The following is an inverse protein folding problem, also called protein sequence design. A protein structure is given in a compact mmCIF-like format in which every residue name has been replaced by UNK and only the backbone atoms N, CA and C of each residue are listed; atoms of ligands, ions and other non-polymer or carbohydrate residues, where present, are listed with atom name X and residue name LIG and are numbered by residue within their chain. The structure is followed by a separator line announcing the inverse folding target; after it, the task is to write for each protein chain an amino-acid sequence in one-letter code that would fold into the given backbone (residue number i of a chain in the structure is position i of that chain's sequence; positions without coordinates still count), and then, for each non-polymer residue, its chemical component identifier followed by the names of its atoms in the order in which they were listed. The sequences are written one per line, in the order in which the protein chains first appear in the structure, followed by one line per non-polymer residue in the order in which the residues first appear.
data_IF_257742274452
#
_entry.id   IF_257742274452
#
_cell.length_a   1.000
_cell.length_b   1.000
_cell.length_c   1.000
_cell.angle_alpha   90.00
_cell.angle_beta   90.00
_cell.angle_gamma   90.00
#
_symmetry.space_group_name_H-M   'P 1'
#
loop_
_entity.id
_entity.type
_entity.pdbx_description
1 polymer ?
#
# COMPACT_ATOMS: atom_id res chain seq x y z
N UNK A 1 -22.70 -20.27 5.87
CA UNK A 1 -23.64 -19.91 6.91
C UNK A 1 -23.48 -18.74 5.89
N UNK A 2 -24.34 -18.07 5.71
CA UNK A 2 -24.75 -16.28 5.16
C UNK A 2 -24.50 -15.45 5.90
N UNK A 3 -23.52 -14.58 6.01
CA UNK A 3 -22.92 -13.50 7.26
C UNK A 3 -24.04 -12.62 6.70
N UNK A 4 -25.09 -12.03 7.03
CA UNK A 4 -25.77 -10.69 6.88
C UNK A 4 -25.07 -9.55 7.48
N UNK A 5 -24.14 -8.95 6.37
CA UNK A 5 -23.39 -8.09 6.87
C UNK A 5 -24.55 -6.78 6.85
N UNK A 6 -24.63 -5.81 8.16
CA UNK A 6 -25.54 -5.08 8.39
C UNK A 6 -25.09 -3.60 7.14
N UNK A 7 -25.95 -3.27 6.03
CA UNK A 7 -25.57 -2.72 4.81
C UNK A 7 -25.80 -1.22 5.67
N UNK A 8 -25.45 -0.45 6.25
CA UNK A 8 -25.67 0.81 6.72
C UNK A 8 -24.93 1.53 8.00
N UNK A 9 -23.25 1.23 7.64
CA UNK A 9 -22.62 1.91 8.71
C UNK A 9 -21.04 2.51 7.57
N UNK A 10 -21.59 2.95 6.14
CA UNK A 10 -20.51 3.22 5.54
C UNK A 10 -20.20 4.74 6.21
N UNK A 11 -19.03 4.72 6.72
CA UNK A 11 -17.94 6.11 6.77
C UNK A 11 -17.93 6.45 5.34
N UNK A 12 -19.33 8.26 5.40
CA UNK A 12 -18.87 9.07 4.19
C UNK A 12 -17.30 9.62 4.35
N UNK A 13 -16.63 9.32 4.08
CA UNK A 13 -15.33 9.70 4.14
C UNK A 13 -15.41 10.56 2.63
N UNK A 14 -16.10 11.99 3.13
CA UNK A 14 -15.84 12.84 2.77
C UNK A 14 -14.02 13.39 3.00
N UNK A 15 -13.23 12.65 1.94
CA UNK A 15 -11.95 12.82 1.98
C UNK A 15 -12.01 14.16 2.05
N UNK A 16 -11.11 15.17 1.93
CA UNK A 16 -10.52 16.46 1.57
C UNK A 16 -10.05 16.03 0.43
N UNK A 17 -10.71 15.64 -0.67
CA UNK A 17 -9.76 15.56 -2.02
C UNK A 17 -9.51 16.80 -2.47
N UNK A 18 -8.12 16.87 -2.51
CA UNK A 18 -7.37 17.52 -3.62
C UNK A 18 -7.57 16.59 -4.72
N UNK A 19 -8.71 16.08 -5.49
CA UNK A 19 -8.72 15.74 -6.34
C UNK A 19 -6.84 15.59 -7.66
N UNK A 20 -6.55 14.29 -7.12
CA UNK A 20 -5.15 13.76 -7.44
C UNK A 20 -5.56 13.32 -9.11
N UNK A 21 -5.14 14.63 -10.00
CA UNK A 21 -5.47 14.14 -11.50
C UNK A 21 -4.96 12.86 -11.46
N UNK A 22 -5.51 11.76 -12.33
CA UNK A 22 -5.31 10.91 -12.43
C UNK A 22 -4.97 10.30 -13.71
N UNK A 23 -3.80 9.53 -14.18
CA UNK A 23 -3.74 8.88 -14.88
C UNK A 23 -3.93 7.42 -15.34
N UNK A 24 -5.01 7.05 -15.96
CA UNK A 24 -5.89 6.02 -15.71
C UNK A 24 -4.98 4.95 -17.10
N UNK A 25 -3.88 5.17 -17.79
CA UNK A 25 -3.41 4.36 -18.57
C UNK A 25 -3.39 2.25 -17.67
N UNK A 26 -3.94 1.38 -18.43
CA UNK A 26 -3.42 -0.35 -18.31
C UNK A 26 -2.85 -0.73 -19.23
N UNK A 27 -2.18 -1.51 -18.71
CA UNK A 27 -1.28 -2.79 -19.21
C UNK A 27 -2.30 -3.74 -19.64
N UNK A 28 -2.08 -4.31 -21.12
CA UNK A 28 -3.03 -5.67 -21.33
C UNK A 28 -2.08 -6.38 -22.10
N UNK A 29 -1.97 -7.76 -21.20
CA UNK A 29 -1.12 -8.99 -22.20
C UNK A 29 -1.64 -8.64 -23.54
N UNK A 30 -2.23 -8.38 -24.57
CA UNK A 30 -2.35 -8.58 -25.54
C UNK A 30 -2.19 -6.93 -26.64
N UNK A 31 -1.66 -6.03 -25.91
CA UNK A 31 -2.10 -4.67 -25.99
C UNK A 31 -3.22 -4.09 -26.05
N UNK A 32 -3.98 -4.56 -26.24
CA UNK A 32 -5.10 -4.03 -26.89
C UNK A 32 -5.67 -2.76 -25.85
N UNK A 33 -5.21 -2.57 -24.44
CA UNK A 33 -4.87 -0.88 -24.17
C UNK A 33 -3.91 0.31 -24.94
N UNK A 34 -3.03 -0.03 -25.50
CA UNK A 34 -2.12 0.81 -25.86
C UNK A 34 -0.87 0.29 -25.59
N UNK A 35 -0.73 -0.32 -24.13
CA UNK A 35 0.42 -0.98 -23.48
C UNK A 35 0.41 -2.43 -23.44
N UNK A 36 0.92 -2.68 -23.99
CA UNK A 36 1.19 -4.65 -23.87
C UNK A 36 2.65 -4.73 -22.89
N UNK A 37 1.87 -6.11 -22.27
CA UNK A 37 2.73 -6.32 -21.26
C UNK A 37 4.03 -7.00 -21.98
N UNK A 38 5.25 -6.44 -21.68
CA UNK A 38 6.30 -6.49 -22.11
C UNK A 38 7.76 -6.58 -21.41
N UNK A 39 8.53 -7.23 -20.84
CA UNK A 39 9.43 -7.38 -20.05
C UNK A 39 10.53 -6.50 -20.65
N UNK A 40 10.66 -5.61 -19.27
CA UNK A 40 11.87 -4.57 -19.06
C UNK A 40 11.56 -3.25 -20.11
N UNK A 41 10.02 -3.17 -20.04
CA UNK A 41 9.67 -1.80 -21.09
C UNK A 41 8.61 -0.77 -19.32
N UNK A 42 8.75 -1.49 -18.58
CA UNK A 42 7.50 -0.68 -17.45
C UNK A 42 8.81 -0.51 -16.20
N UNK A 43 8.58 0.30 -15.70
CA UNK A 43 9.24 1.17 -14.18
C UNK A 43 8.20 1.34 -13.52
N UNK A 44 8.30 1.29 -12.25
CA UNK A 44 7.41 1.75 -11.27
C UNK A 44 8.02 2.40 -10.10
N UNK A 45 7.98 3.56 -9.98
CA UNK A 45 8.09 4.81 -8.98
C UNK A 45 7.70 4.54 -7.48
N UNK A 46 8.19 4.29 -6.69
CA UNK A 46 7.76 3.74 -5.40
C UNK A 46 8.15 4.77 -4.28
N UNK A 47 7.36 4.76 -2.98
CA UNK A 47 8.27 5.20 -1.86
C UNK A 47 8.06 4.34 -0.49
N UNK A 48 8.92 3.94 -0.03
CA UNK A 48 8.88 2.79 1.08
C UNK A 48 7.90 3.43 2.25
N UNK A 49 7.88 3.89 2.43
CA UNK A 49 6.71 4.77 3.44
C UNK A 49 5.38 4.68 2.81
N UNK A 50 4.98 4.46 1.43
CA UNK A 50 3.93 4.81 0.87
C UNK A 50 2.95 3.26 0.97
N UNK A 51 1.92 2.90 1.73
CA UNK A 51 1.10 1.62 1.61
C UNK A 51 0.44 1.88 0.44
N UNK A 52 0.66 2.52 -0.11
CA UNK A 52 -0.33 2.33 -1.80
C UNK A 52 0.54 2.18 -3.33
N UNK A 53 2.16 2.46 -2.58
CA UNK A 53 3.13 1.74 -3.49
C UNK A 53 3.55 0.42 -3.20
N UNK A 54 3.98 0.18 -2.18
CA UNK A 54 4.16 -1.10 -1.39
C UNK A 54 3.40 -2.30 -1.82
N UNK A 55 1.89 -2.26 -2.35
CA UNK A 55 0.65 -3.19 -2.97
C UNK A 55 1.90 -3.57 -3.91
N UNK A 56 1.84 -2.64 -5.17
CA UNK A 56 2.57 -2.55 -6.44
C UNK A 56 3.75 -3.69 -6.27
N UNK A 57 4.92 -3.04 -5.01
CA UNK A 57 6.33 -4.34 -4.93
C UNK A 57 6.15 -5.52 -4.55
N UNK A 58 4.53 -5.76 -3.83
CA UNK A 58 4.84 -7.23 -3.01
C UNK A 58 4.19 -7.77 -3.81
N UNK A 59 2.96 -7.23 -4.55
CA UNK A 59 2.64 -7.91 -6.33
C UNK A 59 3.77 -8.69 -7.20
N UNK A 60 4.51 -7.41 -7.35
CA UNK A 60 5.43 -7.92 -8.01
C UNK A 60 6.49 -8.84 -7.44
N UNK A 61 7.21 -8.55 -6.32
CA UNK A 61 7.86 -10.00 -5.94
C UNK A 61 7.12 -11.20 -6.15
N UNK A 62 5.30 -11.46 -5.54
CA UNK A 62 5.20 -12.53 -5.61
C UNK A 62 4.42 -13.23 -6.87
N UNK A 63 4.84 -12.20 -7.74
CA UNK A 63 4.61 -12.89 -8.71
C UNK A 63 6.06 -13.32 -9.92
N UNK A 64 7.38 -13.11 -9.18
CA UNK A 64 8.27 -13.39 -9.86
C UNK A 64 8.74 -12.44 -11.05
N UNK A 65 8.48 -10.80 -10.76
CA UNK A 65 8.88 -10.21 -11.63
C UNK A 65 9.43 -8.97 -12.05
N UNK A 66 10.65 -9.63 -10.90
CA UNK A 66 11.66 -8.88 -10.88
C UNK A 66 12.79 -8.11 -12.26
N UNK A 67 13.02 -9.20 -12.32
CA UNK A 67 13.59 -8.70 -14.31
C UNK A 67 12.33 -8.78 -15.21
N UNK A 68 11.02 -8.61 -14.92
CA UNK A 68 10.22 -7.93 -15.84
C UNK A 68 10.02 -6.65 -16.05
N UNK A 69 9.81 -6.22 -14.39
CA UNK A 69 9.03 -4.95 -14.27
C UNK A 69 10.22 -4.70 -13.24
N UNK A 70 10.70 -3.43 -13.35
CA UNK A 70 11.82 -2.43 -12.55
C UNK A 70 11.11 -1.69 -12.04
N UNK A 71 11.72 -1.37 -10.58
CA UNK A 71 11.19 -0.55 -9.67
C UNK A 71 12.44 0.63 -8.66
N UNK A 72 12.12 1.83 -8.85
CA UNK A 72 12.75 2.61 -7.72
C UNK A 72 12.41 3.19 -7.24
N UNK A 73 13.00 3.76 -5.92
CA UNK A 73 12.12 4.15 -4.58
C UNK A 73 12.90 6.23 -5.28
N UNK A 74 11.47 6.53 -4.70
CA UNK A 74 11.97 8.08 -4.48
C UNK A 74 12.36 8.34 -2.90
N UNK A 75 13.19 9.56 -2.08
CA UNK A 75 13.33 9.68 -1.08
C UNK A 75 11.71 10.07 -0.09
N UNK A 76 11.89 9.42 1.23
CA UNK A 76 10.48 10.02 1.75
C UNK A 76 10.44 11.17 2.44
N UNK A 77 11.27 11.96 2.53
CA UNK A 77 11.03 13.46 2.53
C UNK A 77 10.67 14.07 1.39
N UNK A 78 9.71 14.74 1.38
CA UNK A 78 9.13 15.08 0.46
C UNK A 78 9.22 16.75 0.47
N UNK A 79 10.17 18.06 -0.38
CA UNK A 79 9.70 19.08 0.06
C UNK A 79 8.47 19.71 -0.67
N UNK A 80 7.89 20.83 -0.34
CA UNK A 80 6.56 21.62 -1.31
C UNK A 80 7.15 21.36 -2.40
N UNK A 81 7.87 20.92 -3.50
CA UNK A 81 7.79 20.23 -4.63
C UNK A 81 7.52 19.29 -5.09
N UNK A 82 7.36 17.93 -4.07
CA UNK A 82 6.56 16.93 -4.07
C UNK A 82 8.50 15.76 -4.09
N UNK A 83 8.25 14.51 -4.11
CA UNK A 83 9.06 13.58 -3.92
C UNK A 83 10.51 13.66 -4.60
N UNK A 84 11.90 13.50 -3.89
CA UNK A 84 12.88 13.76 -4.57
C UNK A 84 13.66 12.61 -4.97
N UNK A 85 14.92 12.46 -5.54
CA UNK A 85 15.84 11.49 -5.97
C UNK A 85 17.22 12.19 -5.50
N UNK A 86 17.94 11.17 -5.42
CA UNK A 86 19.29 11.43 -4.98
C UNK A 86 19.74 11.46 -3.82
N UNK A 87 19.21 11.23 -2.57
CA UNK A 87 19.11 11.12 -1.00
C UNK A 87 19.52 9.72 -1.32
N UNK A 88 18.99 9.26 -0.20
CA UNK A 88 19.31 7.86 0.51
C UNK A 88 18.69 6.46 -0.44
N UNK A 89 17.58 6.59 -1.13
CA UNK A 89 17.02 5.82 -2.81
C UNK A 89 18.21 5.98 -3.83
N UNK A 90 19.10 7.23 -3.57
CA UNK A 90 19.74 6.88 -5.08
C UNK A 90 19.07 7.48 -6.14
N UNK A 91 19.49 7.96 -6.89
CA UNK A 91 19.22 8.56 -8.44
C UNK A 91 18.44 7.72 -8.89
N UNK A 92 17.54 8.32 -9.67
CA UNK A 92 16.88 8.08 -10.91
C UNK A 92 17.33 6.91 -12.04
N UNK A 93 17.24 5.94 -11.72
CA UNK A 93 17.90 5.00 -12.90
C UNK A 93 17.33 4.64 -14.00
N UNK A 94 16.39 5.11 -14.26
CA UNK A 94 15.61 5.82 -15.98
C UNK A 94 15.89 6.75 -17.11
N UNK A 95 15.51 7.72 -16.42
CA UNK A 95 15.67 9.12 -16.65
C UNK A 95 16.69 9.48 -15.97
N UNK A 96 16.90 9.70 -14.87
CA UNK A 96 18.02 10.84 -14.58
C UNK A 96 17.15 11.89 -13.89
N UNK A 97 16.06 11.89 -13.56
CA UNK A 97 15.32 12.57 -13.02
C UNK A 97 15.93 13.14 -11.61
N UNK A 98 15.89 14.86 -11.04
CA UNK A 98 15.79 14.93 -9.97
C UNK A 98 14.74 14.94 -8.79
N UNK A 99 13.63 14.59 -9.45
CA UNK A 99 12.13 14.95 -9.02
C UNK A 99 10.84 13.86 -9.44
N UNK A 100 10.61 13.72 -8.59
CA UNK A 100 9.13 12.67 -9.34
C UNK A 100 8.11 13.61 -10.12
N UNK A 101 8.65 14.84 -9.66
CA UNK A 101 7.73 15.70 -10.50
C UNK A 101 8.23 15.87 -12.37
N UNK A 102 9.49 15.62 -12.56
CA UNK A 102 9.72 15.43 -14.00
C UNK A 102 9.19 14.94 -14.79
N UNK A 103 9.28 13.53 -14.01
CA UNK A 103 8.26 12.60 -15.16
C UNK A 103 6.97 13.05 -15.35
N UNK A 104 6.22 13.67 -14.14
CA UNK A 104 4.63 14.29 -14.62
C UNK A 104 4.73 15.69 -15.83
N UNK A 105 5.81 16.13 -15.29
CA UNK A 105 6.14 17.07 -16.60
C UNK A 105 6.47 16.83 -17.85
N UNK A 106 7.05 15.80 -17.84
CA UNK A 106 7.35 15.21 -19.13
C UNK A 106 6.32 14.33 -19.85
N UNK A 107 5.28 13.73 -19.33
CA UNK A 107 4.00 13.40 -19.59
C UNK A 107 3.00 14.22 -20.05
N UNK A 108 3.21 15.18 -19.45
CA UNK A 108 2.08 16.26 -19.34
C UNK A 108 2.68 17.20 -18.74
N UNK A 109 3.13 18.51 -19.68
CA UNK A 109 3.47 19.67 -19.57
C UNK A 109 2.81 20.79 -18.84
N UNK A 110 3.07 21.21 -17.58
CA UNK A 110 2.39 21.97 -16.79
C UNK A 110 1.39 21.29 -16.10
N UNK A 111 1.62 20.04 -15.35
CA UNK A 111 0.96 19.34 -14.57
C UNK A 111 0.63 19.60 -13.72
N UNK A 112 -1.17 20.36 -13.41
CA UNK A 112 -1.89 20.36 -12.15
C UNK A 112 -1.81 20.06 -10.63
N UNK A 113 -1.77 18.60 -11.26
CA UNK A 113 -1.97 18.07 -9.70
C UNK A 113 -0.58 17.77 -9.00
N UNK A 114 -0.72 16.91 -7.51
CA UNK A 114 0.58 16.36 -7.16
C UNK A 114 1.32 15.16 -7.74
N UNK A 115 2.30 15.01 -7.76
CA UNK A 115 3.16 14.26 -8.16
C UNK A 115 2.96 12.95 -7.01
N UNK A 116 2.61 11.82 -7.51
CA UNK A 116 1.83 10.52 -6.52
C UNK A 116 2.82 9.57 -6.59
N UNK A 117 2.74 9.08 -5.96
CA UNK A 117 3.46 7.04 -6.03
C UNK A 117 2.22 6.60 -5.38
N UNK A 118 1.96 5.13 -6.59
CA UNK A 118 2.86 4.47 -7.26
C UNK A 118 3.06 5.54 -8.12
N UNK A 119 4.14 5.28 -9.90
CA UNK A 119 3.80 6.06 -10.84
C UNK A 119 4.21 5.06 -11.75
N UNK A 120 3.04 4.72 -12.70
CA UNK A 120 4.12 3.09 -13.54
C UNK A 120 5.09 4.50 -15.07
N UNK A 121 5.90 3.99 -15.25
CA UNK A 121 6.23 5.05 -16.58
C UNK A 121 6.51 3.41 -17.91
N UNK A 122 6.46 4.16 -18.82
CA UNK A 122 6.36 3.43 -19.82
C UNK A 122 7.69 4.22 -20.62
N UNK A 123 8.87 2.96 -20.32
CA UNK A 123 9.94 3.66 -21.68
C UNK A 123 9.91 3.34 -22.63
N UNK A 124 9.36 2.77 -23.47
CA UNK A 124 9.16 3.13 -24.81
C UNK A 124 8.43 4.30 -25.24
N UNK A 125 7.11 4.78 -24.59
CA UNK A 125 6.79 5.80 -24.89
C UNK A 125 7.34 7.33 -24.53
N UNK A 126 8.18 7.02 -23.09
CA UNK A 126 9.06 7.61 -22.41
C UNK A 126 7.67 8.75 -21.49
N UNK A 127 6.68 8.08 -20.64
CA UNK A 127 5.75 8.89 -20.32
C UNK A 127 5.24 7.98 -19.00
N UNK A 128 4.59 8.36 -18.54
CA UNK A 128 3.68 8.09 -17.32
C UNK A 128 2.22 7.68 -17.83
N UNK A 129 2.44 5.84 -17.07
CA UNK A 129 0.62 5.78 -17.81
C UNK A 129 -0.41 5.54 -17.01
N UNK A 130 -0.12 5.51 -15.52
CA UNK A 130 -0.81 5.18 -14.47
C UNK A 130 0.00 6.27 -12.84
N UNK A 131 -0.77 6.56 -12.32
CA UNK A 131 -0.70 6.36 -11.25
C UNK A 131 -1.73 6.71 -10.22
N UNK A 132 -2.63 5.21 -10.22
CA UNK A 132 -3.96 4.57 -10.06
C UNK A 132 -3.11 3.12 -9.04
N UNK A 133 -2.85 3.37 -7.94
CA UNK A 133 -2.48 1.72 -7.31
C UNK A 133 -3.02 0.65 -7.43
N UNK A 134 -4.54 0.56 -7.23
CA UNK A 134 -5.13 -0.39 -7.79
C UNK A 134 -4.72 -1.12 -9.20
N UNK A 135 -4.85 0.06 -9.55
CA UNK A 135 -5.08 -0.55 -11.25
C UNK A 135 -3.46 -1.29 -11.84
N UNK A 136 -2.32 -0.35 -10.83
CA UNK A 136 -0.85 -0.69 -11.09
C UNK A 136 -1.00 -2.01 -10.81
N UNK A 137 -1.02 -2.66 -9.50
CA UNK A 137 -1.45 -4.07 -8.97
C UNK A 137 -2.00 -4.63 -9.32
N UNK A 138 -3.19 -4.81 -10.48
CA UNK A 138 -3.98 -5.57 -10.50
C UNK A 138 -3.31 -5.95 -12.24
N UNK A 139 -2.54 -4.94 -12.81
CA UNK A 139 -2.06 -5.46 -13.83
C UNK A 139 -1.22 -5.83 -14.19
N UNK A 140 -0.14 -5.88 -12.89
CA UNK A 140 1.04 -6.71 -12.39
C UNK A 140 0.23 -8.24 -12.11
N UNK A 141 -0.65 -8.44 -11.50
CA UNK A 141 -1.30 -9.68 -11.15
C UNK A 141 -1.59 -10.43 -11.99
N UNK A 142 -2.25 -9.59 -13.19
CA UNK A 142 -3.47 -10.71 -14.37
C UNK A 142 -2.53 -10.52 -15.49
N UNK A 143 -1.65 -9.52 -16.26
CA UNK A 143 -1.55 -9.17 -16.88
C UNK A 143 0.18 -9.45 -17.59
N UNK A 144 0.77 -10.30 -16.72
CA UNK A 144 2.44 -10.20 -16.63
C UNK A 144 2.99 -12.19 -16.52
N UNK A 145 0.81 -12.47 -16.59
CA UNK A 145 0.99 -14.51 -16.42
C UNK A 145 2.61 -15.08 -17.28
N UNK A 146 2.22 -14.54 -18.71
CA UNK A 146 3.64 -15.43 -19.62
C UNK A 146 5.10 -14.90 -18.79
N UNK A 147 5.46 -14.53 -18.19
CA UNK A 147 6.72 -13.55 -17.71
C UNK A 147 6.82 -13.66 -16.20
N UNK A 148 5.86 -14.43 -15.81
CA UNK A 148 6.03 -14.86 -14.07
C UNK A 148 6.66 -16.11 -13.78
N UNK A 149 7.79 -15.57 -12.90
CA UNK A 149 8.70 -17.29 -12.66
C UNK A 149 7.95 -17.87 -11.31
N UNK A 150 6.76 -17.11 -11.07
CA UNK A 150 5.84 -17.79 -9.73
C UNK A 150 4.73 -18.35 -10.31
N UNK A 151 3.99 -19.31 -10.34
CA UNK A 151 2.54 -19.56 -10.55
C UNK A 151 1.48 -19.65 -9.89
N UNK A 152 1.20 -17.77 -9.22
CA UNK A 152 0.07 -17.26 -8.16
C UNK A 152 -0.82 -16.90 -9.10
N UNK A 153 -2.10 -17.06 -8.42
CA UNK A 153 -2.90 -16.23 -8.85
C UNK A 153 -3.62 -15.29 -7.90
N UNK A 154 -3.58 -14.22 -8.17
CA UNK A 154 -3.92 -13.20 -6.90
C UNK A 154 -4.97 -12.95 -6.90
N UNK A 155 -5.71 -12.77 -8.50
CA UNK A 155 -6.86 -12.46 -8.62
C UNK A 155 -8.14 -13.43 -9.06
N UNK A 156 -7.94 -14.84 -8.66
CA UNK A 156 -8.81 -15.67 -9.41
C UNK A 156 -9.90 -15.21 -10.11
N UNK A 157 -10.59 -15.77 -11.39
CA UNK A 157 -12.01 -15.18 -11.64
C UNK A 157 -13.25 -15.48 -10.57
N UNK A 158 -13.01 -17.02 -10.28
CA UNK A 158 -14.26 -17.35 -9.50
C UNK A 158 -14.61 -16.39 -7.93
N UNK A 159 -13.86 -15.86 -7.89
CA UNK A 159 -13.73 -14.93 -6.07
C UNK A 159 -13.60 -13.43 -6.48
N UNK A 160 -13.49 -12.83 -8.04
CA UNK A 160 -13.25 -11.54 -8.35
C UNK A 160 -14.57 -10.84 -7.42
N UNK A 161 -16.09 -11.20 -7.57
CA UNK A 161 -16.86 -10.56 -7.04
C UNK A 161 -16.66 -10.00 -5.41
N UNK A 162 -16.35 -11.32 -4.47
CA UNK A 162 -16.29 -11.23 -3.36
C UNK A 162 -14.94 -10.33 -3.08
N UNK A 163 -14.04 -10.87 -3.79
CA UNK A 163 -12.43 -9.83 -3.20
C UNK A 163 -13.06 -8.29 -3.59
N UNK A 164 -13.72 -7.67 -4.90
CA UNK A 164 -14.26 -6.70 -4.69
C UNK A 164 -14.61 -5.90 -3.24
N UNK A 165 -15.57 -6.79 -3.31
CA UNK A 165 -16.64 -6.43 -2.10
C UNK A 165 -15.69 -5.85 -0.92
N UNK A 166 -14.99 -7.42 -0.66
CA UNK A 166 -13.70 -7.32 0.39
C UNK A 166 -13.10 -5.89 0.59
N UNK A 167 -12.70 -5.82 -1.30
CA UNK A 167 -11.50 -4.60 -1.23
C UNK A 167 -11.75 -3.45 -1.07
N UNK A 168 -13.19 -3.25 -1.19
CA UNK A 168 -14.16 -2.04 -1.30
C UNK A 168 -14.20 -1.52 0.33
N UNK A 169 -14.62 -2.13 1.06
CA UNK A 169 -14.96 -2.43 2.91
C UNK A 169 -13.36 -2.22 3.74
N UNK A 170 -12.60 -2.94 3.05
CA UNK A 170 -11.16 -2.57 3.35
C UNK A 170 -10.40 -1.29 3.42
N UNK A 171 -10.68 -0.76 2.18
CA UNK A 171 -10.42 0.73 1.78
C UNK A 171 -10.76 1.95 2.61
N UNK A 172 -11.95 1.47 2.82
CA UNK A 172 -12.49 2.32 3.79
C UNK A 172 -12.27 2.33 5.44
N UNK A 173 -12.48 1.34 5.38
CA UNK A 173 -13.01 1.15 7.09
C UNK A 173 -11.20 0.61 8.05
N UNK A 174 -10.44 0.25 6.99
CA UNK A 174 -9.16 -0.39 7.40
C UNK A 174 -7.81 0.98 6.77
N UNK A 175 -7.90 0.53 4.99
CA UNK A 175 -6.21 1.10 4.90
C UNK A 175 -6.69 2.85 5.17
N UNK A 176 -8.18 3.37 4.45
CA UNK A 176 -8.20 4.39 4.59
C UNK A 176 -8.66 5.10 6.22
N UNK A 177 -9.55 4.55 7.11
CA UNK A 177 -9.65 4.85 8.44
C UNK A 177 -8.10 5.40 9.14
N UNK A 178 -7.38 5.11 9.13
CA UNK A 178 -6.05 5.04 9.66
C UNK A 178 -5.25 6.20 9.47
N UNK A 179 -5.30 6.26 8.00
CA UNK A 179 -5.13 8.28 7.32
C UNK A 179 -6.15 8.91 7.74
N UNK A 180 -7.06 9.11 8.15
CA UNK A 180 -9.00 9.93 8.42
C UNK A 180 -8.26 10.32 9.71
N UNK A 181 -7.97 8.96 10.81
CA UNK A 181 -8.02 8.57 11.85
C UNK A 181 -6.64 10.25 12.42
N UNK A 182 -5.58 9.87 11.63
CA UNK A 182 -4.56 10.64 11.60
C UNK A 182 -4.84 12.43 11.60
N UNK A 183 -5.55 12.40 10.98
CA UNK A 183 -5.31 13.70 10.23
C UNK A 183 -7.12 14.85 11.33
N UNK A 184 -7.62 13.74 11.52
CA UNK A 184 -9.14 13.78 12.19
C UNK A 184 -8.75 14.81 13.70
N UNK A 185 -9.21 16.08 13.64
CA UNK A 185 -9.03 17.36 14.07
C UNK A 185 -9.78 17.11 15.47
N UNK A 186 -11.00 16.89 15.33
CA UNK A 186 -12.44 16.70 16.41
C UNK A 186 -11.45 15.44 17.16
N UNK A 187 -11.89 15.47 18.45
CA UNK A 187 -11.88 14.21 19.37
C UNK A 187 -12.69 12.88 18.92
N UNK A 188 -13.91 13.68 18.47
CA UNK A 188 -15.11 12.68 18.72
C UNK A 188 -15.16 11.69 17.41
N UNK A 189 -14.60 12.41 15.98
CA UNK A 189 -14.34 11.92 14.52
C UNK A 189 -13.66 11.16 14.66
N UNK A 190 -11.89 11.43 15.97
CA UNK A 190 -11.48 10.15 15.38
C UNK A 190 -11.61 9.00 16.16
N UNK A 191 -12.40 9.15 17.24
CA UNK A 191 -12.89 7.98 18.07
C UNK A 191 -13.67 7.30 17.33
N UNK A 192 -14.82 7.87 16.71
CA UNK A 192 -15.40 7.19 15.36
C UNK A 192 -14.56 6.23 14.45
N UNK A 193 -13.70 7.06 13.97
CA UNK A 193 -12.99 6.05 12.78
C UNK A 193 -12.46 5.33 13.60
N UNK A 194 -11.75 5.17 15.03
CA UNK A 194 -11.16 4.01 15.70
C UNK A 194 -11.86 2.61 15.93
N UNK A 195 -13.31 3.19 16.52
CA UNK A 195 -14.24 2.01 16.55
C UNK A 195 -14.68 1.74 15.11
N UNK A 196 -14.71 2.02 14.21
CA UNK A 196 -15.16 1.69 13.17
C UNK A 196 -13.69 0.94 12.56
N UNK A 197 -12.57 1.44 12.50
CA UNK A 197 -11.37 0.57 12.12
C UNK A 197 -11.21 -1.11 12.95
N UNK A 198 -11.85 -0.89 14.46
CA UNK A 198 -11.56 -1.60 15.12
C UNK A 198 -12.75 -2.87 15.17
N UNK A 199 -13.82 -2.18 14.78
CA UNK A 199 -15.00 -3.76 14.63
C UNK A 199 -14.65 -4.41 13.47
N UNK A 200 -13.83 -3.24 12.15
CA UNK A 200 -13.55 -4.56 11.26
C UNK A 200 -12.48 -5.29 11.42
N UNK A 201 -11.45 -5.01 12.49
CA UNK A 201 -10.25 -6.11 12.79
C UNK A 201 -11.10 -6.70 14.10
N UNK A 202 -11.98 -7.04 13.88
CA UNK A 202 -12.65 -8.22 15.37
C UNK A 202 -13.61 -8.87 13.92
N UNK A 203 -14.26 -8.98 12.84
CA UNK A 203 -14.69 -9.58 12.00
C UNK A 203 -13.30 -10.47 11.02
N UNK A 204 -12.38 -9.38 10.87
CA UNK A 204 -11.65 -10.41 10.08
C UNK A 204 -10.56 -11.45 11.04
N UNK A 205 -10.43 -10.80 12.33
CA UNK A 205 -10.01 -11.92 13.27
C UNK A 205 -10.67 -12.95 13.49
N UNK A 206 -12.20 -12.80 13.43
CA UNK A 206 -12.89 -14.10 13.55
C UNK A 206 -12.41 -15.06 12.50
N UNK A 207 -12.73 -14.54 11.27
CA UNK A 207 -12.20 -15.06 9.87
C UNK A 207 -11.04 -15.85 9.95
N UNK A 208 -10.10 -15.37 10.32
CA UNK A 208 -8.88 -15.90 10.16
C UNK A 208 -8.41 -16.98 11.16
N UNK A 209 -9.41 -17.05 12.54
CA UNK A 209 -9.29 -18.08 13.20
C UNK A 209 -9.26 -19.52 12.65
N UNK A 210 -9.72 -19.45 11.70
CA UNK A 210 -10.32 -20.88 11.00
C UNK A 210 -9.74 -20.93 9.92
N UNK A 211 -9.19 -19.45 9.24
CA UNK A 211 -8.51 -19.57 7.74
C UNK A 211 -7.24 -19.62 7.53
N UNK A 212 -6.59 -19.68 6.91
CA UNK A 212 -4.99 -19.23 6.68
C UNK A 212 -4.77 -18.12 6.03
N UNK A 213 -5.85 -17.69 5.04
CA UNK A 213 -5.65 -15.97 4.78
C UNK A 213 -7.32 -15.55 4.45
N UNK A 214 -7.52 -14.29 3.69
CA UNK A 214 -8.77 -13.89 4.00
C UNK A 214 -9.72 -15.04 2.71
N UNK A 215 -9.41 -15.76 1.99
CA UNK A 215 -10.17 -16.64 0.99
C UNK A 215 -9.96 -17.93 0.78
N UNK A 216 -9.16 -18.54 2.55
CA UNK A 216 -9.04 -19.53 3.05
C UNK A 216 -7.00 -19.67 2.51
N UNK A 217 -6.95 -21.35 1.73
CA UNK A 217 -5.53 -21.52 1.76
C UNK A 217 -4.77 -21.07 1.20
N UNK A 218 -5.52 -20.25 -0.52
CA UNK A 218 -4.17 -19.55 -1.06
C UNK A 218 -4.29 -18.31 -0.75
N UNK A 219 -3.16 -17.59 -1.19
CA UNK A 219 -2.40 -16.10 -0.71
C UNK A 219 -3.17 -15.15 -1.79
N UNK A 220 -4.25 -14.20 -1.94
CA UNK A 220 -4.79 -13.30 -3.14
C UNK A 220 -5.00 -11.70 -2.79
N UNK A 221 -5.28 -10.80 -3.34
CA UNK A 221 -4.28 -9.46 -3.72
C UNK A 221 -5.27 -8.98 -2.31
N UNK A 222 -6.81 -9.06 -1.23
CA UNK A 222 -7.14 -8.93 -0.29
C UNK A 222 -6.10 -8.94 0.62
N UNK A 223 -5.45 -9.68 0.62
CA UNK A 223 -4.47 -10.32 1.57
C UNK A 223 -3.71 -9.09 1.81
N UNK A 224 -3.11 -8.85 0.61
CA UNK A 224 -1.62 -7.69 0.50
C UNK A 224 -2.43 -6.30 1.16
N UNK A 225 -3.53 -6.17 0.71
CA UNK A 225 -3.98 -4.63 1.31
C UNK A 225 -4.07 -4.89 2.89
N UNK A 226 -4.93 -5.86 3.32
CA UNK A 226 -4.71 -5.80 4.87
C UNK A 226 -3.78 -6.10 5.42
N UNK A 227 -2.04 -6.73 5.24
CA UNK A 227 -1.03 -6.46 5.59
C UNK A 227 -0.77 -5.52 5.57
N UNK A 228 -0.70 -4.38 4.71
CA UNK A 228 0.16 -3.36 4.41
C UNK A 228 -0.16 -2.41 5.79
N UNK A 229 -1.80 -2.24 6.01
CA UNK A 229 -2.11 -1.79 7.02
C UNK A 229 -2.05 -2.46 8.51
N UNK A 230 -1.86 -3.64 8.37
CA UNK A 230 -1.60 -4.27 10.01
C UNK A 230 -0.09 -3.99 10.05
N UNK A 231 0.78 -4.39 9.44
CA UNK A 231 2.40 -3.62 9.69
C UNK A 231 2.11 -1.95 10.12
N UNK A 232 1.56 -1.21 9.75
CA UNK A 232 1.72 -0.10 9.93
C UNK A 232 0.97 0.52 11.15
N UNK A 233 -0.21 -0.11 11.67
CA UNK A 233 -0.54 0.05 12.87
C UNK A 233 0.26 -0.80 13.85
N UNK A 234 0.50 -1.34 13.49
CA UNK A 234 1.69 -2.13 14.72
C UNK A 234 3.00 -0.92 14.55
N UNK A 235 3.71 -0.72 13.84
CA UNK A 235 4.92 0.24 14.07
C UNK A 235 4.65 1.75 13.71
N UNK A 236 3.69 1.90 13.16
CA UNK A 236 3.72 3.81 13.01
C UNK A 236 2.86 4.29 14.10
N UNK A 237 1.60 3.82 14.46
CA UNK A 237 0.34 3.95 14.55
C UNK A 237 0.12 3.24 16.09
N UNK A 238 0.69 2.89 16.61
CA UNK A 238 0.81 2.68 18.11
C UNK A 238 -0.04 3.85 19.11
N UNK A 239 0.29 5.07 19.47
CA UNK A 239 -0.13 6.03 19.64
C UNK A 239 -1.31 6.17 19.45
N UNK A 240 -1.65 5.96 18.14
CA UNK A 240 -3.58 6.17 17.62
C UNK A 240 -4.02 5.55 18.49
N UNK A 241 -3.65 4.36 18.45
CA UNK A 241 -4.13 3.13 19.27
C UNK A 241 -4.26 2.96 21.12
N UNK A 242 -3.29 3.64 21.53
CA UNK A 242 -2.97 3.90 22.74
C UNK A 242 -4.33 3.92 23.38
N UNK A 243 -4.74 5.60 23.18
CA UNK A 243 -6.21 5.90 23.74
C UNK A 243 -7.21 4.66 23.35
N UNK A 244 -7.14 4.00 22.64
CA UNK A 244 -8.71 2.71 22.87
C UNK A 244 -7.78 1.42 23.35
N UNK A 245 -6.55 1.54 24.01
CA UNK A 245 -6.30 0.50 24.77
C UNK A 245 -5.86 -1.17 24.12
N UNK A 246 -6.06 -0.96 22.69
CA UNK A 246 -6.11 -2.16 21.50
C UNK A 246 -5.34 -1.94 20.68
N UNK A 247 -4.46 -2.67 20.64
CA UNK A 247 -3.57 -3.67 19.76
C UNK A 247 -3.54 -4.51 18.75
N UNK A 248 -2.85 -4.77 17.83
CA UNK A 248 -3.06 -5.53 17.07
C UNK A 248 -2.31 -6.52 17.75
N UNK A 249 -1.32 -6.66 18.86
CA UNK A 249 -0.91 -7.87 19.46
C UNK A 249 -2.32 -8.78 20.29
N UNK A 250 -3.61 -7.88 20.24
CA UNK A 250 -4.69 -8.51 21.18
C UNK A 250 -5.65 -8.99 20.47
N UNK A 251 -4.82 -9.32 18.60
CA UNK A 251 -5.63 -9.80 17.67
C UNK A 251 -4.90 -11.17 17.49
N UNK A 252 -4.63 -12.60 18.08
CA UNK A 252 -3.92 -13.67 17.97
C UNK A 252 -4.17 -14.26 16.28
N UNK A 253 -5.08 -14.09 15.90
CA UNK A 253 -5.14 -14.57 14.64
C UNK A 253 -4.71 -13.60 13.32
N UNK A 254 -5.09 -12.82 13.44
CA UNK A 254 -4.65 -11.59 12.69
C UNK A 254 -2.77 -11.18 13.07
N UNK A 255 -2.68 -11.46 14.35
CA UNK A 255 -1.13 -11.30 14.51
C UNK A 255 -0.24 -12.44 13.81
N UNK A 256 -0.54 -13.49 13.74
CA UNK A 256 -0.17 -15.10 13.48
C UNK A 256 -0.25 -14.66 11.68
N UNK A 257 -1.49 -14.45 11.01
CA UNK A 257 -1.25 -13.87 9.75
C UNK A 257 -0.26 -12.84 9.15
N UNK A 258 -0.56 -11.98 9.71
CA UNK A 258 0.19 -10.98 9.33
C UNK A 258 2.21 -10.92 9.61
N UNK A 259 2.39 -11.76 10.91
CA UNK A 259 4.02 -12.69 10.52
C UNK A 259 3.91 -13.91 9.40
N UNK A 260 2.89 -14.86 9.46
CA UNK A 260 3.27 -15.58 8.42
C UNK A 260 3.26 -14.91 7.09
N UNK A 261 2.51 -13.68 6.58
CA UNK A 261 2.96 -12.76 5.12
C UNK A 261 4.40 -12.43 5.48
N UNK A 262 4.87 -11.44 6.46
CA UNK A 262 5.78 -11.33 6.94
C UNK A 262 7.09 -12.19 6.46
N UNK A 263 6.96 -12.97 6.65
CA UNK A 263 7.93 -14.23 6.37
C UNK A 263 8.39 -14.73 4.79
N UNK A 264 7.00 -14.25 4.10
CA UNK A 264 7.00 -14.81 2.83
C UNK A 264 8.53 -13.30 2.10
N UNK A 265 9.58 -13.87 1.43
CA UNK A 265 9.92 -12.36 0.69
C UNK A 265 9.40 -11.60 -0.25
N UNK A 266 8.85 -11.24 -0.93
CA UNK A 266 8.10 -10.31 -1.07
C UNK A 266 7.64 -9.36 -0.27
N UNK A 267 6.60 -9.75 0.88
CA UNK A 267 6.29 -8.97 2.04
C UNK A 267 7.50 -8.44 2.71
N UNK A 268 8.40 -9.14 3.20
CA UNK A 268 9.88 -8.65 3.97
C UNK A 268 10.64 -7.72 3.08
N UNK A 269 11.12 -7.93 1.56
CA UNK A 269 11.25 -7.03 0.79
C UNK A 269 10.88 -5.82 0.43
N UNK A 270 9.44 -5.72 0.65
CA UNK A 270 8.56 -4.65 0.29
C UNK A 270 8.86 -3.86 1.68
N UNK A 271 8.82 -4.28 2.89
CA UNK A 271 9.31 -3.46 3.96
C UNK A 271 10.75 -2.58 4.71
N UNK A 272 10.76 -1.23 4.76
CA UNK A 272 11.41 -0.83 5.82
C UNK A 272 10.94 0.17 6.88
N UNK A 273 10.96 -0.46 7.85
CA UNK A 273 10.17 -0.06 8.93
C UNK A 273 10.54 1.37 9.33
N UNK A 274 11.90 1.94 9.21
CA UNK A 274 12.18 3.02 9.66
C UNK A 274 11.84 3.79 8.72
N UNK A 275 11.47 3.74 7.21
CA UNK A 275 10.94 4.43 6.13
C UNK A 275 9.37 4.75 6.50
N UNK A 276 9.48 3.35 7.00
CA UNK A 276 7.19 3.78 7.47
C UNK A 276 6.90 4.30 8.55
N UNK A 277 7.90 4.50 9.71
CA UNK A 277 7.58 5.37 10.78
C UNK A 277 8.25 6.94 10.23
N UNK A 278 9.19 7.15 9.48
CA UNK A 278 9.48 8.32 8.86
C UNK A 278 8.43 9.08 8.24
N UNK A 279 7.98 8.07 7.68
CA UNK A 279 6.96 8.60 6.18
C UNK A 279 5.69 9.01 7.21
N UNK A 280 5.54 8.46 8.18
CA UNK A 280 4.50 8.40 9.50
C UNK A 280 4.90 9.97 9.90
N UNK A 281 5.54 9.79 10.43
CA UNK A 281 6.16 11.40 11.39
C UNK A 281 5.92 12.55 10.77
N UNK A 282 6.27 12.43 9.17
CA UNK A 282 6.28 13.74 8.42
C UNK A 282 4.86 13.87 7.95
N UNK A 283 4.22 13.11 7.80
CA UNK A 283 2.85 13.51 7.57
C UNK A 283 1.98 13.85 8.92
N UNK A 284 1.88 13.67 10.11
CA UNK A 284 1.36 13.97 11.00
C UNK A 284 1.91 14.36 12.12
N UNK A 285 3.12 14.26 12.35
CA UNK A 285 3.69 14.75 13.63
C UNK A 285 3.33 16.53 13.78
N UNK A 286 3.30 17.15 12.55
CA UNK A 286 2.99 18.55 12.99
C UNK A 286 1.40 19.13 12.77
N UNK A 287 0.66 17.67 12.96
CA UNK A 287 -0.87 17.81 13.25
C UNK A 287 -1.25 17.62 14.73
N UNK A 288 -0.56 16.39 15.01
CA UNK A 288 -0.90 15.86 16.36
C UNK A 288 0.47 14.89 16.92
N UNK A 289 1.37 15.74 17.43
CA UNK A 289 3.01 15.02 17.82
C UNK A 289 2.34 14.43 18.74
N UNK A 290 1.59 14.10 19.29
CA UNK A 290 1.04 13.42 20.80
C UNK A 290 0.82 11.95 20.25
N UNK A 291 0.65 11.80 18.83
CA UNK A 291 -0.03 10.62 18.43
C UNK A 291 0.82 10.24 17.28
N UNK A 292 2.20 10.60 17.41
CA UNK A 292 3.41 9.69 16.20
C UNK A 292 4.43 9.46 17.23
N UNK A 293 4.95 8.38 17.09
CA UNK A 293 5.79 7.52 17.72
C UNK A 293 7.37 8.03 16.96
N UNK A 294 8.25 8.54 17.57
CA UNK A 294 9.64 9.11 17.01
C UNK A 294 10.30 8.18 16.75
N UNK A 295 10.87 7.80 15.21
CA UNK A 295 11.82 6.85 14.81
C UNK A 295 12.58 6.62 15.70
N UNK A 296 13.09 5.27 15.62
CA UNK A 296 14.17 5.10 16.79
C UNK A 296 15.56 5.66 16.22
N UNK A 297 16.29 6.21 17.22
CA UNK A 297 17.63 7.13 17.02
C UNK A 297 18.89 6.09 15.86
N UNK A 298 18.40 4.69 15.64
CA UNK A 298 19.18 4.07 14.99
C UNK A 298 18.35 3.13 14.30
N UNK A 299 18.40 2.95 12.92
CA UNK A 299 17.99 2.28 11.88
C UNK A 299 18.54 0.73 12.43
N UNK A 300 17.30 -0.20 12.14
CA UNK A 300 17.99 -1.47 13.42
C UNK A 300 18.16 -1.92 14.47
N UNK A 301 17.29 -0.88 15.65
CA UNK A 301 17.06 -1.51 16.74
C UNK A 301 16.00 -2.75 17.11
N UNK A 302 16.78 -3.52 18.45
CA UNK A 302 15.34 -4.55 18.65
C UNK A 302 14.10 -4.62 18.82
N UNK A 303 13.35 -3.31 18.42
CA UNK A 303 12.57 -2.80 18.37
C UNK A 303 11.46 -3.69 16.99
N UNK A 304 11.87 -3.84 16.53
CA UNK A 304 11.07 -4.30 14.98
C UNK A 304 11.56 -6.04 15.16
N UNK A 305 12.23 -6.85 16.00
CA UNK A 305 12.57 -8.05 16.04
C UNK A 305 11.17 -8.99 16.52
N UNK A 306 10.03 -8.48 16.55
CA UNK A 306 8.90 -8.95 16.99
C UNK A 306 8.02 -9.72 15.45
N UNK A 307 8.81 -9.03 14.77
CA UNK A 307 8.27 -9.11 13.02
C UNK A 307 9.45 -10.93 12.69
N UNK A 308 10.19 -10.96 12.96
CA UNK A 308 11.19 -12.06 12.28
C UNK A 308 10.45 -12.96 13.22
N UNK A 309 10.33 -14.63 12.13
CA UNK A 309 9.65 -15.13 12.52
C UNK A 309 10.84 -16.59 12.80
N UNK A 310 11.16 -17.25 13.77
CA UNK A 310 12.11 -17.90 14.06
C UNK A 310 12.06 -19.45 13.15
#
# INVERSE_FOLDING_TARGET
MTIDVPQNRTLAVEAPAREVEQLRGRITADGSSGYRAEPGRYHVYVAWGCSWSNRAVVVRGLKGLEDVVSVSYVDDSADERGWTFGGVSGPDPVNGFSRLRDAYEATVPGWPGRASVPALWDRVTGRLISNESGAISLDLSTQFDTWASTPVDLYPERLRPEMDALNASLHVDVNGAVHHAGHAADPAEHARVIDVLFERLVELEHRLESERFLFGADLVEPDIRLWLSLVRLDIAYPRLLIESLRRPSGFPALWRYARDLYALPAFRQATNFAQIRQNFADNFEHLHPERVVPPPAKAGGAADSHWDVD
#
